data_IF_894601435175
#
_entry.id   IF_894601435175
#
_cell.length_a   1.000
_cell.length_b   1.000
_cell.length_c   1.000
_cell.angle_alpha   90.00
_cell.angle_beta   90.00
_cell.angle_gamma   90.00
#
_symmetry.space_group_name_H-M   'P 1'
#
loop_
_entity.id
_entity.type
_entity.pdbx_description
1 polymer ?
#
# COMPACT_ATOMS: atom_id res chain seq x y z
N UNK A 1 16.81 -8.33 -1.84
CA UNK A 1 15.02 -8.00 -1.96
C UNK A 1 14.48 -6.93 -3.54
N UNK A 2 13.30 -7.51 -3.63
CA UNK A 2 13.09 -7.56 -5.13
C UNK A 2 12.26 -6.36 -4.88
N UNK A 3 12.28 -5.11 -5.29
CA UNK A 3 11.74 -4.22 -5.06
C UNK A 3 9.94 -3.85 -5.04
N UNK A 4 9.45 -3.46 -4.44
CA UNK A 4 7.86 -3.94 -4.66
C UNK A 4 7.16 -3.04 -5.91
N UNK A 5 6.05 -3.28 -6.22
CA UNK A 5 5.36 -2.86 -7.84
C UNK A 5 3.90 -2.82 -7.08
N UNK A 6 3.44 -1.60 -7.52
CA UNK A 6 1.73 -1.17 -7.62
C UNK A 6 0.96 -1.82 -8.99
N UNK A 7 0.09 -2.79 -8.91
CA UNK A 7 -0.75 -2.67 -10.27
C UNK A 7 -2.15 -2.72 -9.95
N UNK A 8 -2.94 -2.73 -10.76
CA UNK A 8 -4.68 -2.55 -10.38
C UNK A 8 -5.09 -1.26 -9.80
N UNK A 9 -4.22 -0.41 -9.53
CA UNK A 9 -4.83 0.96 -9.18
C UNK A 9 -6.47 1.48 -9.31
N UNK A 10 -6.44 2.02 -8.54
CA UNK A 10 -8.39 1.94 -8.66
C UNK A 10 -9.05 2.24 -7.62
N UNK A 11 -9.71 3.34 -7.65
CA UNK A 11 -11.32 3.78 -6.41
C UNK A 11 -11.97 2.79 -6.66
N UNK A 12 -12.46 2.43 -5.36
CA UNK A 12 -13.78 2.02 -5.27
C UNK A 12 -15.22 2.97 -5.03
N UNK A 13 -16.48 2.29 -5.51
CA UNK A 13 -17.32 3.12 -4.89
C UNK A 13 -17.29 4.05 -3.80
N UNK A 14 -16.68 3.16 -2.63
CA UNK A 14 -17.06 3.68 -1.16
C UNK A 14 -16.04 4.50 -0.90
N UNK A 15 -15.27 5.14 -1.64
CA UNK A 15 -13.77 6.25 -1.74
C UNK A 15 -12.69 5.66 -0.79
N UNK A 16 -12.77 4.19 -1.24
CA UNK A 16 -11.48 3.13 -0.93
C UNK A 16 -10.64 3.41 -2.14
N UNK A 17 -9.14 3.18 -1.84
CA UNK A 17 -8.36 3.03 -3.09
C UNK A 17 -7.59 1.49 -2.66
N UNK A 18 -8.21 1.06 -4.13
CA UNK A 18 -7.11 -0.51 -4.21
C UNK A 18 -5.98 -0.65 -4.98
N UNK A 19 -5.25 -1.64 -5.05
CA UNK A 19 -4.32 -1.59 -5.32
C UNK A 19 -3.85 -3.52 -5.15
N UNK A 20 -3.02 -4.19 -6.06
CA UNK A 20 -2.35 -5.08 -6.30
C UNK A 20 -0.86 -4.39 -5.76
N UNK A 21 0.07 -5.36 -4.61
CA UNK A 21 1.24 -5.26 -4.81
C UNK A 21 2.44 -6.92 -4.79
N UNK A 22 2.97 -6.32 -5.89
CA UNK A 22 3.65 -7.69 -6.20
C UNK A 22 4.98 -7.02 -5.77
N UNK A 23 6.11 -8.13 -5.42
CA UNK A 23 7.46 -7.94 -5.09
C UNK A 23 7.98 -9.62 -5.17
N UNK A 24 8.87 -9.96 -4.34
CA UNK A 24 9.60 -11.16 -4.62
C UNK A 24 8.68 -11.81 -3.82
N UNK A 25 8.25 -13.00 -4.31
CA UNK A 25 6.76 -14.17 -3.84
C UNK A 25 8.02 -14.83 -2.72
N UNK A 26 7.04 -14.45 -1.46
CA UNK A 26 7.15 -15.28 -0.42
C UNK A 26 8.01 -14.15 0.24
N UNK A 27 8.08 -12.92 0.21
CA UNK A 27 8.53 -11.51 1.10
C UNK A 27 7.56 -11.05 1.52
N UNK A 28 7.59 -10.45 3.01
CA UNK A 28 6.77 -9.42 3.42
C UNK A 28 7.02 -8.12 2.89
N UNK A 29 6.41 -7.25 2.72
CA UNK A 29 6.31 -5.93 2.72
C UNK A 29 5.04 -5.26 3.34
N UNK A 30 5.63 -3.67 3.98
CA UNK A 30 5.07 -3.19 4.98
C UNK A 30 4.06 -1.85 3.99
N UNK A 31 3.11 -1.95 3.49
CA UNK A 31 2.23 -0.75 3.13
C UNK A 31 2.18 0.48 3.99
N UNK A 32 2.53 1.19 3.62
CA UNK A 32 2.35 2.69 4.35
C UNK A 32 1.65 4.31 3.95
N UNK A 33 1.73 4.82 4.65
CA UNK A 33 0.29 5.99 4.20
C UNK A 33 1.52 7.36 4.70
N UNK A 34 1.44 8.36 3.84
CA UNK A 34 2.07 9.87 4.26
C UNK A 34 1.18 10.47 3.76
N UNK A 35 0.69 12.11 4.68
CA UNK A 35 -0.25 12.86 4.26
C UNK A 35 0.85 14.27 3.38
N UNK A 36 2.36 13.93 4.15
CA UNK A 36 3.06 15.01 3.78
C UNK A 36 4.51 14.45 2.75
N UNK A 37 4.61 13.74 2.82
CA UNK A 37 5.76 12.71 1.98
C UNK A 37 6.73 12.57 2.95
N UNK A 38 6.65 13.15 4.21
CA UNK A 38 7.97 13.00 5.13
C UNK A 38 7.64 12.01 6.09
N UNK A 39 6.21 12.08 7.29
CA UNK A 39 5.59 11.17 8.46
C UNK A 39 5.32 9.74 7.30
N UNK A 40 5.39 8.66 7.62
CA UNK A 40 5.00 7.72 6.84
C UNK A 40 4.80 6.82 7.81
N UNK A 41 3.15 6.43 8.06
CA UNK A 41 2.51 5.50 9.11
C UNK A 41 2.33 4.15 8.27
N UNK A 42 2.24 3.10 8.87
CA UNK A 42 2.54 1.31 8.84
C UNK A 42 0.86 1.25 8.87
N UNK A 43 0.58 0.50 7.68
CA UNK A 43 -0.80 0.18 7.50
C UNK A 43 -1.37 -1.54 8.07
N UNK A 44 -0.46 -2.20 7.22
CA UNK A 44 -0.42 -3.24 7.19
C UNK A 44 0.95 -4.45 6.71
N UNK A 45 1.25 -5.27 7.05
CA UNK A 45 2.19 -6.39 6.82
C UNK A 45 2.11 -7.73 6.03
N UNK A 46 2.19 -7.62 4.44
CA UNK A 46 2.07 -9.12 4.42
C UNK A 46 2.31 -9.42 3.42
N UNK A 47 2.87 -10.90 2.67
CA UNK A 47 3.77 -11.60 1.89
C UNK A 47 3.17 -11.21 0.57
N UNK A 48 3.78 -10.72 -0.21
CA UNK A 48 3.58 -10.65 -1.76
C UNK A 48 3.66 -11.88 -2.47
N UNK A 49 2.94 -12.17 -3.75
CA UNK A 49 1.89 -11.09 -4.04
C UNK A 49 0.56 -11.09 -3.16
N UNK A 50 0.01 -9.73 -3.04
CA UNK A 50 -1.52 -9.55 -2.23
C UNK A 50 -2.15 -8.57 -3.30
N UNK A 51 -3.31 -8.40 -2.86
CA UNK A 51 -4.20 -7.32 -2.98
C UNK A 51 -4.84 -6.58 -1.74
N UNK A 52 -4.35 -5.10 -1.80
CA UNK A 52 -4.88 -4.16 -0.89
C UNK A 52 -6.08 -3.43 -1.03
N UNK A 53 -6.50 -2.87 0.05
CA UNK A 53 -8.26 -2.09 -0.11
C UNK A 53 -7.80 -1.14 1.32
N UNK A 54 -7.56 -0.01 0.83
CA UNK A 54 -7.98 0.74 2.04
C UNK A 54 -9.06 1.67 2.44
N UNK A 55 -9.46 1.12 3.61
CA UNK A 55 -10.87 1.22 3.97
C UNK A 55 -11.39 2.86 4.06
N UNK A 56 -10.10 3.58 4.91
CA UNK A 56 -10.31 4.58 5.43
C UNK A 56 -9.48 5.86 4.37
N UNK A 57 -9.13 5.54 3.35
CA UNK A 57 -8.61 6.58 2.59
C UNK A 57 -9.35 7.97 2.41
N UNK A 58 -10.74 7.55 2.41
CA UNK A 58 -11.59 8.92 2.25
C UNK A 58 -11.18 9.80 3.04
N UNK A 59 -10.56 9.58 4.48
CA UNK A 59 -10.89 9.92 5.72
C UNK A 59 -9.66 11.41 5.56
N UNK A 60 -8.64 11.15 4.32
CA UNK A 60 -7.40 12.33 3.85
C UNK A 60 -7.65 13.01 2.73
N UNK A 61 -7.88 14.22 2.72
CA UNK A 61 -7.58 14.65 1.16
C UNK A 61 -6.46 14.46 0.14
N UNK A 62 -5.11 14.03 0.85
CA UNK A 62 -4.19 13.59 0.22
C UNK A 62 -3.71 12.80 1.11
N UNK A 63 -3.10 11.91 0.32
CA UNK A 63 -2.51 10.01 0.98
C UNK A 63 -1.78 9.94 0.22
N UNK A 64 0.12 9.74 0.13
CA UNK A 64 0.60 8.81 -0.73
C UNK A 64 1.11 7.82 0.21
N UNK A 65 0.97 6.79 -0.99
CA UNK A 65 1.67 5.43 -1.02
C UNK A 65 3.12 5.04 -1.32
N UNK A 66 3.13 4.02 -0.06
CA UNK A 66 4.45 3.41 -0.53
C UNK A 66 4.50 2.27 0.37
N UNK A 67 5.48 0.95 -0.27
CA UNK A 67 5.75 -0.08 0.08
C UNK A 67 7.35 -0.17 0.69
N UNK A 68 7.47 -0.78 1.87
CA UNK A 68 8.76 -1.46 1.79
C UNK A 68 9.01 -2.72 2.09
N UNK A 69 10.15 -3.00 1.96
CA UNK A 69 10.56 -4.54 2.23
C UNK A 69 10.53 -4.57 3.85
N UNK A 70 10.06 -5.95 4.31
CA UNK A 70 10.03 -6.34 5.68
C UNK A 70 11.02 -7.50 5.77
N UNK A 71 11.87 -7.63 6.40
CA UNK A 71 13.01 -8.84 6.96
C UNK A 71 12.86 -9.76 7.79
#
# INVERSE_FOLDING_TARGET
PMPPSFGGLGWLTNQQIQFTLSGGAGLDYIVQTSPDLATWNAITTNTAPFDFIDSVASNQSALFYRSVYFP
#
